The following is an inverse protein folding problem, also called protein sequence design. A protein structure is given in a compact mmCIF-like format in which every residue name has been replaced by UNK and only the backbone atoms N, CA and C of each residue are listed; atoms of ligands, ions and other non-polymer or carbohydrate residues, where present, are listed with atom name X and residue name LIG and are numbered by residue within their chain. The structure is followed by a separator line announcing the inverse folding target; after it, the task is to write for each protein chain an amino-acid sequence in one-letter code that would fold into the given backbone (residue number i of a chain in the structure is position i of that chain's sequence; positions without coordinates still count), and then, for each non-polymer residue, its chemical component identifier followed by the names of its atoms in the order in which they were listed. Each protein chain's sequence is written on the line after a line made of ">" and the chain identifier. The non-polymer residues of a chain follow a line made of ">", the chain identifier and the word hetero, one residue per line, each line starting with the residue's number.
data_IF_309923513245
#
_entry.id   IF_309923513245
#
_cell.length_a   1.000
_cell.length_b   1.000
_cell.length_c   1.000
_cell.angle_alpha   90.00
_cell.angle_beta   90.00
_cell.angle_gamma   90.00
#
_symmetry.space_group_name_H-M   'P 1'
#
loop_
_entity.id
_entity.type
_entity.pdbx_description
1 polymer ?
#
# COMPACT_ATOMS: atom_id res chain seq x y z
N UNK A 1 -13.80 -8.40 21.88
CA UNK A 1 -13.78 -7.42 20.43
C UNK A 1 -13.08 -6.78 21.35
N UNK A 2 -11.69 -6.64 20.18
CA UNK A 2 -10.70 -5.39 20.76
C UNK A 2 -11.28 -4.26 20.55
N UNK A 3 -10.97 -3.03 21.88
CA UNK A 3 -11.77 -1.61 21.57
C UNK A 3 -11.23 -0.96 20.90
N UNK A 4 -10.19 -1.70 19.78
CA UNK A 4 -9.57 -0.55 18.99
C UNK A 4 -9.76 -0.78 17.52
N UNK A 5 -10.41 0.39 17.07
CA UNK A 5 -11.19 0.43 16.18
C UNK A 5 -10.09 -0.26 14.96
N UNK A 6 -10.75 -1.03 13.96
CA UNK A 6 -10.28 -1.46 12.57
C UNK A 6 -9.60 -0.58 12.04
N UNK A 7 -7.98 -0.55 11.62
CA UNK A 7 -7.27 0.61 10.53
C UNK A 7 -6.82 -0.32 9.62
N UNK A 8 -6.72 0.24 8.64
CA UNK A 8 -5.64 -0.01 6.90
C UNK A 8 -4.57 1.36 7.74
N UNK A 9 -3.13 0.96 7.07
CA UNK A 9 -2.36 1.95 7.04
C UNK A 9 -1.35 1.08 5.52
N UNK A 10 -1.57 2.51 4.82
CA UNK A 10 -1.46 2.72 3.43
C UNK A 10 -0.28 3.62 3.49
N UNK A 11 0.62 2.87 2.30
CA UNK A 11 1.91 3.41 2.65
C UNK A 11 2.77 3.02 0.95
N UNK A 12 3.21 4.05 0.32
CA UNK A 12 3.97 4.14 -0.87
C UNK A 12 5.44 4.63 -0.57
N UNK A 13 6.27 4.00 -0.91
CA UNK A 13 7.71 4.85 -0.70
C UNK A 13 8.21 4.69 -2.14
N UNK A 14 8.84 6.35 -2.39
CA UNK A 14 9.88 6.43 -3.96
C UNK A 14 10.96 5.90 -3.16
N UNK A 15 11.62 4.72 -4.09
CA UNK A 15 13.06 4.37 -4.51
C UNK A 15 14.00 5.13 -5.48
N UNK A 16 15.33 4.87 -5.22
CA UNK A 16 16.03 4.50 -5.68
C UNK A 16 16.45 3.87 -7.22
N UNK A 17 15.50 2.65 -6.87
CA UNK A 17 15.36 1.80 -8.04
C UNK A 17 14.64 0.39 -7.10
N UNK A 18 14.41 -0.66 -7.33
CA UNK A 18 13.70 -2.04 -7.39
C UNK A 18 15.24 -3.03 -6.76
N UNK A 19 16.12 -2.69 -6.53
CA UNK A 19 17.07 -3.96 -6.54
C UNK A 19 17.47 -3.82 -4.84
N UNK A 20 16.96 -4.63 -3.92
CA UNK A 20 17.13 -4.33 -2.79
C UNK A 20 18.60 -4.49 -1.86
N UNK A 21 19.64 -4.56 -2.90
CA UNK A 21 20.79 -4.90 -3.03
C UNK A 21 21.68 -3.55 -2.87
N UNK A 22 20.92 -2.59 -3.71
CA UNK A 22 21.69 -1.60 -3.89
C UNK A 22 20.73 -0.49 -3.99
N UNK A 23 19.17 -0.27 -4.17
CA UNK A 23 18.58 0.31 -3.97
C UNK A 23 18.04 0.93 -2.50
N UNK A 24 17.69 2.12 -2.52
CA UNK A 24 17.35 2.99 -1.13
C UNK A 24 16.11 3.77 -1.53
N UNK A 25 15.55 3.70 0.08
CA UNK A 25 14.59 4.75 0.25
C UNK A 25 14.80 6.31 -0.04
N UNK A 26 13.67 6.90 -0.66
CA UNK A 26 13.81 8.73 -1.07
C UNK A 26 12.93 9.32 -0.71
N UNK A 27 11.38 8.63 -0.24
CA UNK A 27 10.56 9.26 0.05
C UNK A 27 8.89 8.35 0.45
N UNK A 28 8.47 8.22 1.55
CA UNK A 28 7.73 7.39 2.45
C UNK A 28 6.26 8.30 2.61
N UNK A 29 5.06 8.00 1.93
CA UNK A 29 3.99 8.53 2.76
C UNK A 29 3.05 7.40 3.64
N UNK A 30 2.38 7.86 4.58
CA UNK A 30 1.20 7.22 5.39
C UNK A 30 0.44 8.03 4.99
N UNK A 31 -1.13 7.29 4.72
CA UNK A 31 -2.57 7.74 4.73
C UNK A 31 -2.83 6.27 6.03
N UNK A 32 -3.56 6.52 7.00
CA UNK A 32 -4.26 5.90 8.19
C UNK A 32 -6.33 6.55 7.22
N UNK A 33 -6.45 4.79 7.41
CA UNK A 33 -8.35 5.06 7.12
C UNK A 33 -8.62 3.99 7.96
N UNK A 34 -10.05 4.22 8.08
CA UNK A 34 -10.79 3.06 8.79
C UNK A 34 -11.27 1.85 7.42
N UNK A 35 -11.79 1.28 7.83
CA UNK A 35 -12.65 -0.08 6.56
C UNK A 35 -13.17 0.09 5.43
N UNK A 36 -13.77 1.78 5.73
CA UNK A 36 -14.70 2.59 4.71
C UNK A 36 -13.99 3.50 3.81
N UNK A 37 -12.62 2.97 3.82
CA UNK A 37 -11.43 3.40 3.41
C UNK A 37 -12.20 5.43 3.48
N UNK A 38 -12.30 6.10 4.44
CA UNK A 38 -11.89 7.26 4.73
C UNK A 38 -10.97 7.51 5.61
N UNK A 39 -10.16 8.60 5.23
CA UNK A 39 -8.72 8.64 5.72
C UNK A 39 -9.49 9.70 7.28
N UNK A 40 -8.46 9.16 8.12
CA UNK A 40 -8.95 9.92 9.41
C UNK A 40 -8.03 10.98 10.09
N UNK A 41 -6.96 11.27 8.99
CA UNK A 41 -6.33 12.34 8.77
C UNK A 41 -5.78 12.70 7.53
N UNK A 42 -5.12 13.65 7.11
CA UNK A 42 -4.69 14.51 5.88
C UNK A 42 -3.47 13.49 5.43
N UNK A 43 -2.21 12.45 5.82
CA UNK A 43 -1.43 11.71 5.51
C UNK A 43 -0.32 12.25 6.38
N UNK A 44 1.00 11.60 6.14
CA UNK A 44 1.89 12.49 6.23
C UNK A 44 3.20 11.85 5.09
N UNK A 45 4.13 12.60 4.94
CA UNK A 45 5.18 12.41 4.29
C UNK A 45 6.03 13.14 4.13
N UNK A 46 6.87 12.19 4.15
CA UNK A 46 8.96 12.48 4.18
C UNK A 46 10.10 11.75 3.36
N UNK A 47 10.90 13.01 2.54
CA UNK A 47 12.12 12.56 2.17
C UNK A 47 12.65 12.68 2.59
N UNK A 48 13.76 11.29 2.11
CA UNK A 48 14.74 10.84 2.37
C UNK A 48 15.92 10.53 1.97
N UNK A 49 17.43 11.18 2.77
CA UNK A 49 18.43 11.17 2.08
C UNK A 49 18.66 9.74 1.27
N UNK A 50 19.36 9.65 0.39
CA UNK A 50 19.66 8.22 0.47
C UNK A 50 21.07 8.29 0.45
N UNK A 51 22.23 6.97 0.79
CA UNK A 51 23.68 7.12 0.54
C UNK A 51 24.13 7.69 -1.09
N UNK A 52 25.07 8.24 -0.97
CA UNK A 52 25.45 9.12 -2.63
C UNK A 52 25.63 7.86 -3.56
N UNK A 53 26.22 6.65 -2.96
CA UNK A 53 25.99 5.40 -4.05
C UNK A 53 24.82 4.90 -4.55
N UNK A 54 23.57 4.87 -3.54
CA UNK A 54 21.94 4.43 -4.47
C UNK A 54 21.72 5.68 -4.96
N UNK A 55 21.97 7.14 -5.03
CA UNK A 55 21.78 8.15 -5.53
C UNK A 55 22.38 8.16 -6.97
N UNK A 56 23.86 8.09 -7.13
CA UNK A 56 24.18 7.34 -8.03
C UNK A 56 24.08 6.74 -9.13
N UNK A 57 23.64 5.86 -8.26
CA UNK A 57 23.22 4.33 -9.23
C UNK A 57 21.35 4.21 -9.78
N UNK A 58 20.88 5.47 -9.62
CA UNK A 58 19.50 5.89 -10.07
C UNK A 58 19.79 5.69 -11.94
N UNK A 59 19.00 4.98 -12.35
CA UNK A 59 19.12 4.82 -14.07
C UNK A 59 18.29 5.76 -14.65
N UNK A 60 18.07 5.91 -15.65
CA UNK A 60 17.96 6.86 -16.44
C UNK A 60 16.32 6.97 -16.23
N UNK A 61 15.84 6.20 -16.32
CA UNK A 61 13.92 5.92 -16.28
C UNK A 61 13.43 6.28 -14.53
N UNK A 62 14.02 6.09 -13.43
CA UNK A 62 13.88 6.89 -12.08
C UNK A 62 14.57 7.74 -11.78
N UNK A 63 15.31 7.84 -12.51
CA UNK A 63 16.45 9.64 -12.72
C UNK A 63 15.04 10.68 -12.78
N UNK A 64 14.37 10.17 -14.47
CA UNK A 64 14.00 11.33 -15.63
C UNK A 64 12.57 11.51 -14.45
N UNK A 65 11.93 10.11 -14.18
CA UNK A 65 10.60 9.82 -12.84
C UNK A 65 11.12 11.13 -11.88
N UNK A 66 11.56 11.28 -11.04
CA UNK A 66 11.80 11.74 -10.24
C UNK A 66 11.99 13.36 -10.14
N UNK A 67 12.59 13.55 -11.25
CA UNK A 67 13.17 15.17 -12.02
C UNK A 67 11.84 15.52 -12.36
N UNK A 68 11.00 15.09 -12.86
CA UNK A 68 9.75 15.44 -13.69
C UNK A 68 8.58 15.31 -12.49
N UNK A 69 8.85 14.98 -11.34
CA UNK A 69 7.70 14.87 -10.02
C UNK A 69 8.50 15.89 -8.66
N UNK A 70 9.21 16.41 -9.43
CA UNK A 70 10.26 17.57 -8.66
C UNK A 70 11.22 16.81 -7.12
N UNK A 71 11.02 15.49 -7.09
CA UNK A 71 11.32 15.05 -6.10
C UNK A 71 12.91 14.92 -5.89
N UNK A 72 13.92 14.73 -7.00
CA UNK A 72 15.40 14.48 -7.61
C UNK A 72 15.64 15.89 -7.04
N UNK A 73 15.04 17.07 -6.89
CA UNK A 73 15.66 18.47 -6.10
C UNK A 73 15.31 18.49 -4.90
N UNK A 74 14.16 17.51 -3.88
CA UNK A 74 14.41 17.42 -2.75
C UNK A 74 14.89 16.53 -1.93
N UNK A 75 14.96 15.11 -2.85
CA UNK A 75 16.09 14.19 -1.94
C UNK A 75 17.71 14.94 -1.38
N UNK A 76 18.25 15.68 -2.10
CA UNK A 76 19.53 15.85 -1.36
C UNK A 76 19.35 16.49 0.21
N UNK A 77 18.02 17.14 0.49
CA UNK A 77 17.96 17.99 1.47
C UNK A 77 17.04 16.85 3.29
N UNK A 78 16.71 16.04 1.81
CA UNK A 78 15.72 14.81 2.68
C UNK A 78 16.46 14.17 3.89
N UNK A 79 15.72 14.17 5.36
CA UNK A 79 16.33 13.26 6.25
C UNK A 79 17.32 12.25 6.35
N UNK A 80 17.69 11.86 7.64
CA UNK A 80 17.96 10.43 7.72
C UNK A 80 17.08 9.79 7.48
N UNK A 81 17.50 8.30 6.96
CA UNK A 81 16.44 7.13 7.62
C UNK A 81 16.06 6.72 8.47
N UNK A 82 17.28 6.77 9.38
CA UNK A 82 16.73 6.60 11.18
C UNK A 82 15.37 7.98 11.64
N UNK A 83 16.06 8.87 11.11
CA UNK A 83 14.98 9.83 11.66
C UNK A 83 13.64 10.05 10.43
N UNK A 84 13.73 9.07 9.75
CA UNK A 84 12.39 9.04 8.62
C UNK A 84 11.53 7.94 9.24
N UNK A 85 12.24 6.50 9.52
CA UNK A 85 11.53 5.71 10.31
C UNK A 85 11.14 5.93 12.23
N UNK A 86 11.62 6.86 12.36
CA UNK A 86 11.26 7.18 13.87
C UNK A 86 10.17 8.26 13.58
N UNK A 87 9.67 9.47 12.59
CA UNK A 87 8.66 10.11 12.24
C UNK A 87 7.61 9.27 11.73
N UNK A 88 7.36 7.98 10.95
CA UNK A 88 6.97 6.95 10.04
C UNK A 88 6.47 6.46 11.22
N UNK A 89 7.15 5.59 12.06
CA UNK A 89 6.67 4.75 13.69
C UNK A 89 5.45 5.93 14.44
N UNK A 90 6.33 6.47 14.72
CA UNK A 90 5.05 7.52 15.54
C UNK A 90 4.08 8.29 14.87
N UNK A 91 4.15 8.77 13.45
CA UNK A 91 2.55 8.89 12.60
C UNK A 91 1.71 8.00 12.57
N UNK A 92 2.32 6.30 12.79
CA UNK A 92 1.17 5.30 12.80
C UNK A 92 1.04 4.82 14.12
N UNK A 93 1.71 5.53 14.90
CA UNK A 93 0.84 5.11 16.46
C UNK A 93 0.33 6.03 16.84
N UNK A 94 0.01 7.37 16.71
CA UNK A 94 -1.58 7.76 17.13
C UNK A 94 -2.27 7.64 16.66
N UNK A 95 -2.66 6.51 15.34
CA UNK A 95 -3.97 5.65 15.05
C UNK A 95 -4.41 4.08 15.19
N UNK A 96 -2.61 3.86 15.38
CA UNK A 96 -2.64 2.26 15.33
C UNK A 96 -1.83 1.94 16.96
N UNK A 97 -2.14 2.30 18.02
CA UNK A 97 -1.59 1.97 19.00
C UNK A 97 -0.79 0.90 19.06
N UNK A 98 -1.50 -0.42 19.04
CA UNK A 98 -1.62 -1.09 19.55
C UNK A 98 -1.26 -2.16 18.09
N UNK A 99 0.54 -2.99 18.39
CA UNK A 99 0.99 -3.70 17.33
C UNK A 99 0.32 -5.09 16.98
N UNK A 100 1.01 -4.82 15.73
CA UNK A 100 0.32 -6.06 14.90
C UNK A 100 -0.92 -6.55 14.73
N UNK A 101 -1.68 -5.06 14.86
CA UNK A 101 -3.65 -5.11 14.72
C UNK A 101 -3.52 -4.55 12.88
N UNK A 102 -3.70 -3.29 12.43
CA UNK A 102 -3.48 -3.05 10.86
C UNK A 102 -2.46 -3.50 10.11
N UNK A 103 -3.25 -3.92 8.76
CA UNK A 103 -2.76 -4.80 7.63
C UNK A 103 -1.89 -3.03 6.63
N UNK A 104 -1.10 -3.57 5.90
CA UNK A 104 -0.36 -3.03 5.66
C UNK A 104 -1.42 -2.83 4.34
N UNK A 105 -1.19 -1.36 3.67
CA UNK A 105 -2.69 -1.41 2.39
C UNK A 105 -1.47 -0.35 1.13
N UNK A 106 -2.03 -0.65 -0.17
CA UNK A 106 -1.25 0.08 -1.37
C UNK A 106 -1.53 -1.06 -2.74
N UNK A 107 -1.09 -0.35 -3.53
CA UNK A 107 -1.02 -0.82 -5.39
C UNK A 107 0.80 -1.76 -4.82
N UNK A 108 0.27 -2.54 -5.47
CA UNK A 108 2.12 -3.53 -5.45
C UNK A 108 2.70 -3.45 -4.08
N UNK A 109 2.07 -3.59 -2.89
CA UNK A 109 2.57 -2.95 -1.77
C UNK A 109 3.66 -3.86 -1.33
N UNK A 110 3.75 -5.46 -1.69
CA UNK A 110 4.89 -5.95 -1.47
C UNK A 110 6.28 -5.91 -1.95
N UNK A 111 6.15 -4.76 -2.96
CA UNK A 111 7.50 -4.11 -3.05
C UNK A 111 8.00 -3.16 -2.27
N UNK A 112 7.30 -2.71 -1.39
CA UNK A 112 7.23 -1.45 -0.51
C UNK A 112 7.42 -2.00 0.97
N UNK A 113 6.79 -3.00 1.02
CA UNK A 113 6.94 -4.49 2.27
C UNK A 113 8.33 -4.37 2.25
N UNK A 114 9.10 -4.71 1.42
CA UNK A 114 10.28 -5.88 1.35
C UNK A 114 11.27 -4.56 1.68
N UNK A 115 11.18 -3.39 1.22
CA UNK A 115 11.96 -2.10 1.35
C UNK A 115 11.85 -1.72 2.76
N UNK A 116 10.72 -1.74 3.40
CA UNK A 116 10.22 -1.08 5.18
C UNK A 116 11.17 -2.62 5.77
N UNK A 117 10.83 -3.67 5.68
CA UNK A 117 11.25 -4.70 5.96
C UNK A 117 12.93 -4.32 5.98
N UNK A 118 13.64 -4.13 5.25
CA UNK A 118 14.97 -3.92 5.49
C UNK A 118 15.53 -2.66 5.82
N UNK A 119 15.02 -1.10 5.56
CA UNK A 119 15.22 0.05 6.07
C UNK A 119 14.22 0.53 7.11
N UNK A 120 13.24 0.21 7.65
CA UNK A 120 12.42 0.86 8.46
C UNK A 120 12.16 -0.53 9.24
N UNK A 121 12.83 -1.18 9.87
CA UNK A 121 11.97 -2.54 10.68
C UNK A 121 11.41 -2.36 11.54
N UNK A 122 11.37 -1.24 12.20
CA UNK A 122 10.21 -0.86 13.43
C UNK A 122 8.62 -0.96 12.83
N UNK A 123 8.55 -0.23 11.68
CA UNK A 123 7.81 0.00 11.33
C UNK A 123 6.85 -1.05 10.06
N UNK A 124 7.86 -2.15 9.83
CA UNK A 124 7.41 -3.04 9.37
C UNK A 124 6.82 -4.37 10.47
N UNK A 125 7.86 -4.15 11.38
CA UNK A 125 7.03 -5.26 12.73
C UNK A 125 5.43 -5.13 13.51
N UNK A 126 5.87 -3.24 13.62
CA UNK A 126 4.88 -2.84 14.33
C UNK A 126 3.10 -3.07 13.23
N UNK A 127 3.33 -3.10 11.70
CA UNK A 127 2.06 -4.07 11.26
C UNK A 127 2.07 -5.29 11.46
N UNK A 128 0.66 -5.42 10.89
CA UNK A 128 0.25 -6.96 10.76
C UNK A 128 0.87 -7.30 9.68
N UNK A 129 1.20 -8.61 9.93
CA UNK A 129 2.23 -9.18 8.37
C UNK A 129 1.50 -9.10 7.22
N UNK A 130 0.12 -9.40 7.15
CA UNK A 130 -0.54 -9.06 6.07
C UNK A 130 -1.28 -8.28 5.19
N UNK A 131 -1.31 -8.05 3.76
CA UNK A 131 -1.59 -7.10 2.99
C UNK A 131 -2.64 -6.51 2.46
N UNK A 132 -3.27 -5.54 2.00
CA UNK A 132 -4.29 -5.34 0.98
C UNK A 132 -4.00 -4.84 0.36
N UNK A 133 -3.67 -5.38 -0.73
CA UNK A 133 -3.08 -4.84 -2.10
C UNK A 133 -3.68 -4.47 -3.72
N UNK A 134 -4.04 -3.76 -3.47
CA UNK A 134 -5.05 -3.14 -4.62
C UNK A 134 -4.78 -3.39 -6.19
N UNK A 135 -3.66 -3.98 -5.94
CA UNK A 135 -3.43 -4.93 -7.65
C UNK A 135 -3.28 -5.87 -7.78
N UNK A 136 -3.57 -6.63 -6.89
CA UNK A 136 -4.27 -8.10 -6.71
C UNK A 136 -5.92 -7.81 -7.14
N UNK A 137 -6.33 -7.36 -6.52
CA UNK A 137 -8.04 -6.81 -6.93
C UNK A 137 -8.19 -5.83 -8.89
N UNK A 138 -7.41 -5.48 -9.28
CA UNK A 138 -6.80 -4.73 -10.37
C UNK A 138 -6.72 -6.01 -11.49
N UNK A 139 -6.04 -6.53 -11.34
CA UNK A 139 -5.53 -8.40 -12.04
C UNK A 139 -7.03 -9.10 -11.78
N UNK A 140 -7.49 -9.31 -10.88
CA UNK A 140 -8.46 -10.13 -10.92
C UNK A 140 -9.44 -10.05 -11.33
N UNK A 141 -9.95 -8.12 -11.45
CA UNK A 141 -10.96 -7.28 -12.33
C UNK A 141 -10.67 -7.29 -13.83
N UNK A 142 -9.23 -7.43 -13.90
CA UNK A 142 -9.17 -7.39 -15.32
C UNK A 142 -9.19 -8.55 -16.19
N UNK A 143 -9.57 -9.87 -15.65
CA UNK A 143 -10.03 -11.17 -16.10
C UNK A 143 -11.24 -11.58 -15.80
N UNK A 144 -11.71 -11.15 -14.48
CA UNK A 144 -13.06 -11.80 -14.23
C UNK A 144 -14.22 -10.67 -14.92
N UNK A 145 -14.12 -9.27 -14.89
CA UNK A 145 -14.79 -8.28 -15.16
C UNK A 145 -13.78 -7.37 -16.23
N UNK A 146 -13.88 -7.53 -17.13
CA UNK A 146 -12.57 -6.67 -18.00
C UNK A 146 -13.72 -5.07 -18.07
N UNK A 147 -14.72 -4.66 -17.99
CA UNK A 147 -15.59 -3.96 -18.35
C UNK A 147 -15.52 -2.80 -17.23
N UNK A 148 -15.04 -3.87 -15.80
CA UNK A 148 -14.83 -2.73 -14.60
C UNK A 148 -13.34 -2.57 -14.95
N UNK A 149 -12.55 -3.38 -15.23
CA UNK A 149 -10.88 -3.18 -15.03
C UNK A 149 -10.25 -1.47 -16.51
N UNK A 150 -11.37 -1.73 -17.48
CA UNK A 150 -11.15 -0.57 -18.33
C UNK A 150 -12.01 0.65 -18.33
N UNK A 151 -13.04 0.72 -16.86
CA UNK A 151 -13.43 1.66 -16.26
C UNK A 151 -13.05 2.45 -15.07
N UNK A 152 -11.90 1.64 -14.42
CA UNK A 152 -11.27 2.19 -13.21
C UNK A 152 -10.46 3.52 -13.86
N UNK A 153 -10.74 4.54 -12.50
CA UNK A 153 -9.87 5.74 -12.72
C UNK A 153 -8.68 6.05 -12.89
N UNK A 154 -7.92 6.92 -13.98
CA UNK A 154 -6.78 6.72 -14.21
C UNK A 154 -5.87 7.51 -13.21
N UNK A 155 -4.74 6.99 -13.16
CA UNK A 155 -3.98 7.08 -11.74
C UNK A 155 -2.85 8.87 -12.91
N UNK A 156 -2.91 9.63 -11.91
CA UNK A 156 -2.17 10.88 -12.16
C UNK A 156 -1.50 11.65 -11.12
N UNK A 157 -1.42 10.83 -9.86
CA UNK A 157 -0.32 11.03 -9.06
C UNK A 157 1.21 11.62 -9.10
N UNK A 158 1.86 10.96 -10.04
CA UNK A 158 2.86 11.85 -10.27
C UNK A 158 4.06 11.52 -9.79
N UNK A 159 4.31 10.49 -9.14
CA UNK A 159 4.83 9.74 -8.57
C UNK A 159 5.63 10.42 -7.28
N UNK A 160 4.44 11.00 -6.77
CA UNK A 160 4.69 11.19 -5.37
C UNK A 160 4.14 10.52 -4.20
N UNK A 161 4.79 10.09 -3.33
CA UNK A 161 4.01 8.99 -2.57
C UNK A 161 2.58 8.81 -2.17
N UNK A 162 2.54 10.21 -1.39
CA UNK A 162 0.97 11.01 -0.84
C UNK A 162 0.52 11.09 -1.77
N UNK A 163 0.25 11.48 -3.08
CA UNK A 163 -0.40 11.47 -4.28
C UNK A 163 -1.12 9.97 -4.61
N UNK A 164 -0.04 9.04 -4.62
CA UNK A 164 0.13 7.91 -5.41
C UNK A 164 -0.80 6.68 -4.23
N UNK A 165 -0.82 7.21 -2.86
CA UNK A 165 -1.70 6.14 -1.89
C UNK A 165 -3.37 6.66 -1.83
N UNK A 166 -3.41 8.22 -2.29
CA UNK A 166 -4.54 8.79 -1.94
C UNK A 166 -5.59 8.42 -3.50
N UNK A 167 -4.31 7.95 -4.60
CA UNK A 167 -5.39 7.15 -5.85
C UNK A 167 -5.38 5.93 -5.98
N UNK A 168 -4.71 5.69 -5.07
CA UNK A 168 -4.57 3.73 -4.52
C UNK A 168 -6.07 3.69 -3.64
N UNK A 169 -6.05 4.52 -2.96
CA UNK A 169 -7.81 4.62 -1.69
C UNK A 169 -9.02 4.68 -2.68
N UNK A 170 -8.90 6.00 -3.46
CA UNK A 170 -9.93 6.31 -4.63
C UNK A 170 -10.53 4.78 -5.67
N UNK A 171 -8.74 4.19 -5.96
CA UNK A 171 -8.82 2.93 -6.93
C UNK A 171 -9.49 1.71 -5.92
N UNK A 172 -9.34 1.33 -5.20
CA UNK A 172 -10.11 0.45 -4.11
C UNK A 172 -11.30 0.74 -3.75
N UNK A 173 -11.65 1.87 -3.65
CA UNK A 173 -13.04 2.33 -3.43
C UNK A 173 -14.34 1.80 -4.08
N UNK A 174 -13.39 2.38 -5.56
CA UNK A 174 -13.99 1.90 -7.12
C UNK A 174 -14.25 0.43 -6.99
N UNK A 175 -13.38 0.02 -7.07
CA UNK A 175 -13.35 -1.86 -6.85
C UNK A 175 -14.35 -2.55 -5.70
N UNK A 176 -14.69 -1.47 -4.48
CA UNK A 176 -15.24 -2.10 -3.77
C UNK A 176 -16.90 -2.32 -4.37
N UNK A 177 -17.00 -1.08 -4.62
CA UNK A 177 -18.33 -0.62 -5.20
C UNK A 177 -18.83 -1.54 -6.39
N UNK A 178 -17.73 -2.01 -7.34
CA UNK A 178 -18.47 -2.71 -8.31
C UNK A 178 -17.64 -4.23 -8.87
N UNK A 179 -16.68 -4.33 -8.60
CA UNK A 179 -15.95 -5.69 -8.20
C UNK A 179 -16.75 -7.19 -6.96
N UNK A 180 -17.20 -6.36 -6.01
CA UNK A 180 -17.55 -7.09 -4.94
C UNK A 180 -18.88 -6.67 -4.59
N UNK A 181 -19.46 -7.86 -3.76
CA UNK A 181 -21.31 -7.86 -3.84
C UNK A 181 -21.29 -6.51 -2.64
N UNK A 182 -22.67 -6.14 -3.77
CA UNK A 182 -23.17 -4.57 -3.41
C UNK A 182 -23.73 -5.13 -1.23
N UNK A 183 -23.65 -4.20 -1.05
CA UNK A 183 -24.23 -3.92 0.53
C UNK A 183 -25.53 -4.44 0.47
N UNK A 184 -26.37 -5.28 1.65
CA UNK A 184 -25.71 -5.66 2.91
C UNK A 184 -24.45 -7.40 2.30
N UNK A 185 -24.72 -8.07 1.12
CA UNK A 185 -24.07 -8.89 0.35
C UNK A 185 -24.94 -9.86 0.97
N UNK A 186 -24.26 -11.26 0.90
CA UNK A 186 -25.54 -12.60 0.77
C UNK A 186 -25.19 -12.68 2.58
N UNK A 187 -26.70 -12.89 2.32
CA UNK A 187 -26.50 -14.10 4.10
C UNK A 187 -25.87 -15.29 4.74
N UNK A 188 -25.82 -14.95 5.65
CA UNK A 188 -24.98 -16.17 6.20
C UNK A 188 -25.40 -17.62 5.78
N UNK A 189 -26.70 -17.95 5.30
CA UNK A 189 -27.07 -18.97 4.69
C UNK A 189 -26.36 -19.23 3.60
N UNK A 190 -26.62 -18.37 2.34
CA UNK A 190 -26.27 -17.73 1.20
C UNK A 190 -24.51 -18.02 1.50
N UNK A 191 -23.84 -17.75 2.64
CA UNK A 191 -22.54 -17.62 2.11
C UNK A 191 -22.26 -19.05 2.67
N UNK A 192 -22.85 -19.77 3.45
CA UNK A 192 -22.78 -21.29 3.81
C UNK A 192 -22.95 -22.38 2.70
N UNK A 193 -23.85 -22.03 2.03
CA UNK A 193 -24.13 -23.03 1.16
C UNK A 193 -23.19 -22.63 -0.45
N UNK A 194 -22.77 -21.46 -0.93
CA UNK A 194 -21.60 -21.00 -1.87
C UNK A 194 -20.57 -22.14 -0.96
N UNK A 195 -20.00 -21.88 0.21
CA UNK A 195 -19.26 -22.44 0.77
C UNK A 195 -18.94 -24.07 0.64
N UNK A 196 -19.87 -24.65 1.56
CA UNK A 196 -20.75 -26.03 0.84
C UNK A 196 -20.28 -26.56 -0.57
N UNK A 197 -20.68 -26.21 -1.48
CA UNK A 197 -20.23 -26.19 -3.06
C UNK A 197 -18.77 -26.14 -3.53
N UNK A 198 -18.57 -25.13 -3.33
CA UNK A 198 -16.85 -24.74 -3.31
C UNK A 198 -15.75 -26.03 -2.89
N UNK A 199 -16.47 -26.42 -1.68
CA UNK A 199 -15.58 -27.55 -0.51
C UNK A 199 -15.87 -28.98 -1.41
N UNK A 200 -17.23 -29.18 -2.10
CA UNK A 200 -17.33 -30.33 -2.54
C UNK A 200 -16.77 -30.41 -3.90
N UNK A 201 -16.78 -28.95 -4.78
CA UNK A 201 -16.66 -28.95 -6.39
C UNK A 201 -14.74 -29.44 -6.12
N UNK A 202 -13.97 -28.72 -4.98
CA UNK A 202 -12.41 -28.95 -4.48
C UNK A 202 -11.90 -30.23 -3.97
N UNK A 203 -12.88 -30.88 -2.85
CA UNK A 203 -12.67 -31.92 -2.28
C UNK A 203 -12.09 -33.16 -3.26
N UNK A 204 -11.80 -33.72 -4.58
CA UNK A 204 -11.30 -34.66 -5.30
C UNK A 204 -9.65 -34.35 -5.46
N UNK A 205 -9.41 -32.53 -5.19
CA UNK A 205 -8.42 -31.97 -5.78
C UNK A 205 -7.48 -32.12 -4.11
N UNK A 206 -7.52 -31.95 -3.43
CA UNK A 206 -7.34 -32.05 -1.97
C UNK A 206 -7.05 -33.51 -1.43
N UNK A 207 -5.58 -33.67 -1.06
CA UNK A 207 -4.99 -34.95 -0.56
C UNK A 207 -5.79 -35.41 0.32
#
# INVERSE_FOLDING_TARGET
>A
MSQTPDRLVWIDCEMTGLDLAVDELVEVAVVVTDYDLEPVDPGFSIVIKPDQSAFDNMGDFVRDMHAASGLLEEIPNGVSLADAEYQVLEYILRFVPEHGTAPLAGNTIGTDRAFLAKYMPRVDAHLHYRSVDVSSIKELSRRWFPRVYFQAPAKNGGHRALADILESIRELEYYRRVAFVADPGPTSEQAHDAAAEVVAKWAPRIP
#
